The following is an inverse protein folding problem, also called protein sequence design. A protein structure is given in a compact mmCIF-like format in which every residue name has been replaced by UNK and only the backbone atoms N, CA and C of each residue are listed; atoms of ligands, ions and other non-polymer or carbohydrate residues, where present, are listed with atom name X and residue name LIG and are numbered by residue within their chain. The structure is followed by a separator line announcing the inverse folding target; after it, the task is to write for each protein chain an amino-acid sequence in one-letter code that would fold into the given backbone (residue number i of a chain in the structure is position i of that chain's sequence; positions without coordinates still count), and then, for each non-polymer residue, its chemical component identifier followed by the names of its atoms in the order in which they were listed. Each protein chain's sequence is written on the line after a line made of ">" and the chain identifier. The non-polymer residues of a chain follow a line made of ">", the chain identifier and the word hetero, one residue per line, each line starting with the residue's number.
data_IF_976436567911
#
_entry.id   IF_976436567911
#
_cell.length_a   1.000
_cell.length_b   1.000
_cell.length_c   1.000
_cell.angle_alpha   90.00
_cell.angle_beta   90.00
_cell.angle_gamma   90.00
#
_symmetry.space_group_name_H-M   'P 1'
#
loop_
_entity.id
_entity.type
_entity.pdbx_description
1 polymer ?
#
# COMPACT_ATOMS: atom_id res chain seq x y z
N UNK A 1 -19.03 -8.34 11.17
CA UNK A 1 -17.91 -8.32 11.02
C UNK A 1 -17.03 -7.22 10.01
N UNK A 2 -16.31 -5.96 10.31
CA UNK A 2 -15.73 -5.07 10.16
C UNK A 2 -15.29 -5.78 8.41
N UNK A 3 -15.71 -4.94 7.70
CA UNK A 3 -15.26 -4.79 6.57
C UNK A 3 -13.76 -4.22 5.68
N UNK A 4 -12.59 -4.85 5.20
CA UNK A 4 -11.74 -4.32 5.21
C UNK A 4 -11.01 -4.80 3.80
N UNK A 5 -9.70 -3.90 3.30
CA UNK A 5 -9.73 -4.00 1.73
C UNK A 5 -8.48 -5.24 2.23
N UNK A 6 -8.21 -5.88 1.02
CA UNK A 6 -7.06 -7.01 1.28
C UNK A 6 -6.00 -6.68 0.38
N UNK A 7 -6.22 -5.41 -0.38
CA UNK A 7 -4.59 -5.51 -1.27
C UNK A 7 -4.32 -4.02 -1.48
N UNK A 8 -3.22 -3.38 -1.68
CA UNK A 8 -2.95 -1.64 -1.96
C UNK A 8 -3.47 -1.08 -2.67
N UNK A 9 -4.06 -1.88 -3.70
CA UNK A 9 -4.64 -1.33 -5.13
C UNK A 9 -6.14 -0.74 -5.23
N UNK A 10 -6.39 -1.67 -4.06
CA UNK A 10 -8.27 -1.51 -3.53
C UNK A 10 -8.07 -0.36 -2.65
N UNK A 11 -7.26 0.18 -1.88
CA UNK A 11 -6.95 1.16 -0.78
C UNK A 11 -6.77 2.69 -1.50
N UNK A 12 -5.48 2.13 -2.22
CA UNK A 12 -5.13 3.97 -2.79
C UNK A 12 -5.99 4.83 -3.20
N UNK A 13 -5.88 5.89 -3.45
CA UNK A 13 -7.13 6.80 -4.39
C UNK A 13 -8.29 6.70 -3.78
N UNK A 14 -8.92 6.07 -2.65
CA UNK A 14 -9.77 6.12 -1.74
C UNK A 14 -10.46 7.28 -1.13
N UNK A 15 -11.56 7.27 -0.91
CA UNK A 15 -12.21 8.70 -0.35
C UNK A 15 -12.22 8.51 1.14
N UNK A 16 -11.32 8.99 2.32
CA UNK A 16 -11.56 8.79 3.86
C UNK A 16 -12.21 9.60 4.43
N UNK A 17 -13.25 9.15 4.91
CA UNK A 17 -14.08 10.00 6.24
C UNK A 17 -13.84 9.64 7.19
N UNK A 18 -14.27 10.46 8.10
CA UNK A 18 -13.53 10.51 9.70
C UNK A 18 -14.81 10.40 10.26
N UNK A 19 -15.29 9.07 11.31
CA UNK A 19 -16.56 8.96 11.92
C UNK A 19 -16.76 10.42 12.73
N UNK A 20 -17.63 10.73 13.12
CA UNK A 20 -17.81 11.95 13.69
C UNK A 20 -19.37 11.80 14.33
N UNK A 21 -19.80 10.60 14.76
CA UNK A 21 -21.10 9.78 15.29
C UNK A 21 -20.74 10.62 16.66
N UNK A 22 -22.28 10.81 17.13
CA UNK A 22 -22.73 10.88 18.43
C UNK A 22 -24.16 10.49 19.17
N UNK A 23 -24.09 10.00 19.92
CA UNK A 23 -25.94 10.02 20.49
C UNK A 23 -26.95 10.82 19.91
N UNK A 24 -26.54 12.05 19.30
CA UNK A 24 -27.33 13.17 18.66
C UNK A 24 -27.64 13.01 17.20
N UNK A 25 -26.41 12.44 16.77
CA UNK A 25 -26.16 12.65 15.48
C UNK A 25 -25.48 11.41 15.02
N UNK A 26 -25.99 10.20 14.81
CA UNK A 26 -25.25 8.56 14.82
C UNK A 26 -24.84 8.38 13.48
N UNK A 27 -24.99 9.20 12.39
CA UNK A 27 -24.36 9.26 11.08
C UNK A 27 -23.28 10.33 10.77
N UNK A 28 -22.94 11.28 11.72
CA UNK A 28 -22.16 12.19 11.58
C UNK A 28 -21.00 11.63 10.96
N UNK A 29 -20.17 11.87 9.67
CA UNK A 29 -18.91 12.13 9.30
C UNK A 29 -18.45 12.74 8.50
N UNK A 30 -16.94 13.02 8.55
CA UNK A 30 -16.40 14.50 8.14
C UNK A 30 -15.26 13.91 6.99
N UNK A 31 -15.32 14.44 5.92
CA UNK A 31 -14.09 14.07 4.72
C UNK A 31 -12.69 14.70 5.80
N UNK A 32 -11.96 13.24 5.78
CA UNK A 32 -11.17 13.54 5.85
C UNK A 32 -9.51 13.53 4.95
N UNK A 33 -9.93 12.88 3.86
CA UNK A 33 -8.71 13.06 2.53
C UNK A 33 -9.17 11.88 2.12
N UNK A 34 -7.71 11.65 0.99
CA UNK A 34 -7.68 10.83 0.19
C UNK A 34 -6.18 9.33 0.32
N UNK A 35 -6.24 8.39 0.73
CA UNK A 35 -5.06 7.40 0.42
C UNK A 35 -4.67 7.77 -0.80
N UNK A 36 -3.22 8.25 0.02
CA UNK A 36 -1.82 8.93 -1.01
C UNK A 36 -0.88 7.29 -0.95
N UNK A 37 -0.67 6.47 0.06
CA UNK A 37 0.77 5.85 -0.36
C UNK A 37 0.11 4.51 0.98
N UNK A 38 0.08 3.66 0.80
CA UNK A 38 -0.05 2.07 1.54
C UNK A 38 1.83 2.39 2.73
N UNK A 39 1.38 1.57 3.95
CA UNK A 39 2.52 1.73 4.72
C UNK A 39 3.00 0.15 5.17
N UNK A 40 4.22 -0.39 5.40
CA UNK A 40 4.55 -1.41 5.62
C UNK A 40 6.00 -1.37 6.69
N UNK A 41 5.24 -2.53 7.92
CA UNK A 41 6.31 -2.17 9.07
C UNK A 41 8.02 -2.41 8.41
N UNK A 42 9.55 -1.86 8.75
CA UNK A 42 10.30 -1.66 8.15
C UNK A 42 11.38 -3.03 8.25
N UNK A 43 10.62 -3.83 9.03
CA UNK A 43 11.93 -5.55 9.30
C UNK A 43 10.67 -6.58 9.25
N UNK A 44 9.39 -6.34 8.97
CA UNK A 44 8.29 -6.91 8.84
C UNK A 44 7.70 -7.26 7.92
N UNK A 45 6.99 -8.51 7.55
CA UNK A 45 6.36 -8.46 6.14
C UNK A 45 5.24 -8.07 6.53
N UNK A 46 4.54 -7.08 7.10
CA UNK A 46 3.59 -6.10 7.74
C UNK A 46 2.74 -5.31 6.88
N UNK A 47 1.41 -5.16 6.53
CA UNK A 47 1.13 -3.88 6.25
C UNK A 47 0.72 -2.87 7.88
N UNK A 48 0.86 -2.12 7.98
CA UNK A 48 0.89 -1.07 9.75
C UNK A 48 -0.53 -0.52 8.71
N UNK A 49 -0.65 0.16 7.89
CA UNK A 49 -1.31 1.52 7.52
C UNK A 49 -1.48 2.06 6.50
N UNK A 50 -2.16 3.17 6.14
CA UNK A 50 -2.21 4.09 4.70
C UNK A 50 -1.71 5.70 5.52
N UNK A 51 -1.41 6.35 4.44
CA UNK A 51 -0.99 7.80 4.62
C UNK A 51 -2.41 8.65 3.82
N UNK A 52 -3.33 9.24 4.49
CA UNK A 52 -4.38 10.40 4.06
C UNK A 52 -3.66 11.25 3.92
N UNK A 53 -3.67 11.73 2.48
CA UNK A 53 -3.35 13.38 1.88
C UNK A 53 -4.48 14.18 2.66
N UNK A 54 -4.65 15.12 3.11
CA UNK A 54 -5.90 16.43 3.87
C UNK A 54 -5.98 17.17 2.55
N UNK A 55 -6.90 17.47 2.41
CA UNK A 55 -7.54 18.32 1.22
C UNK A 55 -6.66 19.72 2.31
N UNK A 56 -6.09 20.37 1.10
CA UNK A 56 -5.41 22.01 1.28
C UNK A 56 -6.61 23.02 2.38
N UNK A 57 -6.36 23.66 3.06
CA UNK A 57 -7.24 24.74 3.85
C UNK A 57 -6.77 25.89 2.87
N UNK A 58 -7.87 26.82 2.43
CA UNK A 58 -8.30 28.33 1.47
C UNK A 58 -7.12 28.28 0.48
N UNK A 59 -6.91 26.66 -0.55
CA UNK A 59 -6.05 27.13 -1.53
C UNK A 59 -4.68 26.94 -1.02
N UNK A 60 -4.50 27.73 0.35
CA UNK A 60 -3.12 27.72 0.26
C UNK A 60 -2.13 27.62 1.20
N UNK A 61 -2.60 26.75 2.17
CA UNK A 61 -2.48 26.09 3.57
C UNK A 61 -2.12 24.36 3.30
N UNK A 62 -1.01 23.97 3.20
CA UNK A 62 -0.91 22.44 2.97
C UNK A 62 -1.16 22.17 4.03
N UNK A 63 -1.96 20.61 4.60
CA UNK A 63 -2.03 20.39 5.96
C UNK A 63 -1.69 19.10 5.95
N UNK A 64 -0.68 19.14 6.89
CA UNK A 64 0.09 17.51 7.44
C UNK A 64 -1.22 16.66 7.00
N UNK A 65 0.10 15.60 6.13
CA UNK A 65 -0.92 14.12 6.00
C UNK A 65 -1.18 13.18 7.62
N UNK A 66 -2.07 12.45 7.28
CA UNK A 66 -2.42 11.83 8.71
C UNK A 66 -2.38 10.21 8.56
N UNK A 67 -1.54 9.25 8.93
CA UNK A 67 -1.11 8.15 9.39
C UNK A 67 -2.41 7.32 9.91
N UNK A 68 -3.03 6.63 8.95
CA UNK A 68 -4.57 5.73 10.27
C UNK A 68 -3.68 4.33 9.80
N UNK A 69 -3.74 3.77 10.96
CA UNK A 69 -3.45 2.14 11.52
C UNK A 69 -4.92 1.12 10.33
N UNK A 70 -4.02 0.28 10.05
CA UNK A 70 -4.84 -0.64 9.50
C UNK A 70 -5.97 -1.57 10.19
N UNK A 71 -5.90 -1.54 11.50
CA UNK A 71 -6.99 -1.57 12.53
C UNK A 71 -7.76 -0.26 12.47
N UNK A 72 -7.75 0.79 12.29
CA UNK A 72 -8.29 1.75 12.56
C UNK A 72 -9.77 2.40 11.78
N UNK A 73 -9.60 1.58 10.31
CA UNK A 73 -10.87 2.09 10.14
C UNK A 73 -11.65 0.41 9.40
N UNK A 74 -13.13 1.16 9.16
CA UNK A 74 -13.98 -0.02 8.13
C UNK A 74 -14.21 0.57 6.60
N UNK A 75 -14.65 -0.30 5.99
CA UNK A 75 -15.47 0.21 4.48
C UNK A 75 -16.86 0.05 4.79
N UNK A 76 -17.04 1.03 4.63
CA UNK A 76 -19.03 1.11 4.55
C UNK A 76 -19.27 1.77 2.96
N UNK A 77 -20.14 1.32 2.53
CA UNK A 77 -20.62 1.77 0.88
C UNK A 77 -19.54 2.01 -0.38
N UNK A 78 -17.87 1.09 0.27
CA UNK A 78 -17.34 1.13 -0.62
C UNK A 78 -15.73 2.57 -0.25
N UNK A 79 -16.30 3.31 0.64
CA UNK A 79 -15.24 4.37 1.56
C UNK A 79 -15.15 3.75 2.64
N UNK A 80 -13.84 4.32 3.08
CA UNK A 80 -13.14 4.12 4.40
C UNK A 80 -13.60 5.25 5.14
N UNK A 81 -13.49 4.60 6.45
CA UNK A 81 -14.43 5.23 7.09
C UNK A 81 -13.99 5.42 9.08
N UNK A 82 -12.79 5.78 9.01
CA UNK A 82 -11.96 5.84 10.38
C UNK A 82 -12.64 6.58 11.03
N UNK A 83 -12.34 5.67 12.23
CA UNK A 83 -13.06 5.58 13.91
C UNK A 83 -12.03 6.60 14.70
N UNK A 84 -12.85 7.21 15.90
CA UNK A 84 -12.45 8.33 16.34
C UNK A 84 -11.38 8.07 17.47
N UNK A 85 -11.07 6.36 17.76
CA UNK A 85 -10.49 5.90 18.37
C UNK A 85 -8.91 6.72 18.64
N UNK A 86 -8.07 6.62 19.82
CA UNK A 86 -6.70 7.95 19.41
C UNK A 86 -5.14 6.86 18.54
N UNK A 87 -6.22 5.17 18.75
CA UNK A 87 -4.87 4.04 18.10
C UNK A 87 -5.58 4.05 16.83
N UNK A 88 -6.48 5.02 16.01
CA UNK A 88 -6.69 4.53 15.14
C UNK A 88 -5.98 5.51 13.49
N UNK A 89 -5.27 6.68 14.31
CA UNK A 89 -5.00 7.70 13.36
C UNK A 89 -3.79 8.32 14.12
N UNK A 90 -2.85 8.47 13.53
CA UNK A 90 -1.29 9.33 13.42
C UNK A 90 -0.50 8.66 14.85
N UNK A 91 0.21 9.38 15.89
CA UNK A 91 1.01 8.78 16.93
C UNK A 91 0.18 8.08 17.89
N UNK A 92 -1.02 8.30 18.11
CA UNK A 92 -1.90 6.94 19.08
C UNK A 92 -1.72 5.77 17.97
N UNK A 93 -1.69 5.54 16.26
CA UNK A 93 -2.31 4.78 15.72
C UNK A 93 -0.68 4.21 15.67
N UNK A 94 0.83 4.91 15.46
CA UNK A 94 2.02 4.46 15.65
C UNK A 94 2.21 3.45 16.67
N UNK A 95 2.04 4.37 18.09
CA UNK A 95 2.44 3.67 19.37
C UNK A 95 1.35 2.46 19.27
N UNK A 96 -0.01 2.28 19.11
CA UNK A 96 -0.82 0.86 19.05
C UNK A 96 -0.51 -0.25 17.83
N UNK A 97 0.61 0.79 17.26
CA UNK A 97 1.08 -0.85 16.13
C UNK A 97 2.70 -1.26 16.48
N UNK A 98 2.91 -0.61 17.80
CA UNK A 98 4.66 -0.73 17.93
C UNK A 98 5.39 -0.32 16.75
N UNK A 99 5.68 0.74 16.40
CA UNK A 99 6.15 1.41 14.94
C UNK A 99 6.36 2.80 15.21
N UNK A 100 7.70 2.95 15.19
CA UNK A 100 7.77 4.54 15.09
C UNK A 100 7.50 5.25 12.98
N UNK A 101 7.11 5.90 13.29
CA UNK A 101 6.47 6.42 11.75
C UNK A 101 7.59 6.52 10.77
N UNK A 102 8.81 7.09 11.23
CA UNK A 102 9.90 7.52 10.48
C UNK A 102 10.62 6.66 9.96
N UNK A 103 10.42 5.51 10.67
CA UNK A 103 11.07 3.77 10.04
C UNK A 103 10.25 3.44 9.26
N UNK A 104 9.45 3.62 9.00
CA UNK A 104 8.11 2.72 8.46
C UNK A 104 8.69 2.99 6.66
N UNK A 105 8.37 2.22 6.06
CA UNK A 105 8.44 1.64 4.32
C UNK A 105 7.04 1.91 3.36
N UNK A 106 7.69 2.79 2.30
CA UNK A 106 6.25 2.81 0.94
C UNK A 106 7.06 1.06 0.27
N UNK A 107 6.49 0.69 0.20
CA UNK A 107 7.02 -0.32 -0.99
C UNK A 107 6.25 -0.41 -2.23
N UNK A 108 5.40 0.56 -2.79
CA UNK A 108 4.97 0.94 -3.75
C UNK A 108 5.87 1.42 -4.70
N UNK A 109 6.33 0.72 -6.21
CA UNK A 109 7.83 1.12 -7.46
C UNK A 109 8.80 1.06 -6.75
N UNK A 110 9.09 0.48 -5.12
CA UNK A 110 10.45 -0.39 -5.35
C UNK A 110 10.65 -1.08 -5.81
N UNK A 111 12.19 -1.21 -6.43
CA UNK A 111 12.35 -2.89 -7.33
C UNK A 111 12.74 -4.30 -6.11
N UNK A 112 12.55 -5.50 -6.78
CA UNK A 112 12.39 -6.70 -6.29
C UNK A 112 13.27 -7.14 -6.99
N UNK A 113 14.37 -7.64 -5.74
CA UNK A 113 15.61 -8.18 -6.33
C UNK A 113 15.77 -9.75 -5.78
N UNK A 114 16.68 -10.42 -6.70
CA UNK A 114 16.97 -12.13 -5.96
C UNK A 114 17.95 -11.59 -5.12
N UNK A 115 18.37 -12.60 -3.91
CA UNK A 115 19.43 -12.90 -3.46
C UNK A 115 20.90 -12.70 -4.22
N UNK A 116 20.90 -13.10 -5.16
CA UNK A 116 21.59 -13.20 -6.38
C UNK A 116 21.96 -11.36 -7.32
N UNK A 117 21.39 -10.39 -6.86
CA UNK A 117 21.00 -9.23 -7.33
C UNK A 117 20.39 -8.84 -8.61
N UNK A 118 19.88 -10.23 -9.17
CA UNK A 118 18.81 -10.37 -10.29
C UNK A 118 16.99 -9.03 -10.07
N UNK A 119 17.35 -8.40 -10.85
CA UNK A 119 16.38 -7.43 -10.92
C UNK A 119 15.04 -8.00 -11.39
N UNK A 120 14.21 -8.58 -10.81
CA UNK A 120 12.27 -8.89 -10.97
C UNK A 120 11.33 -7.80 -11.78
N UNK A 121 11.73 -6.47 -11.57
CA UNK A 121 10.96 -5.31 -11.40
C UNK A 121 10.84 -4.59 -10.77
N UNK A 122 9.29 -4.33 -10.51
CA UNK A 122 9.10 -3.25 -9.47
C UNK A 122 7.57 -3.68 -8.86
N UNK A 123 7.63 -3.43 -7.47
CA UNK A 123 6.29 -3.66 -6.44
C UNK A 123 5.11 -2.86 -7.38
N UNK A 124 4.07 -3.51 -8.22
CA UNK A 124 2.73 -2.88 -7.83
C UNK A 124 1.78 -2.62 -7.12
N UNK A 125 1.11 -4.14 -7.00
CA UNK A 125 0.34 -3.91 -5.87
C UNK A 125 0.90 -5.80 -4.87
N UNK A 126 0.12 -5.16 -3.82
CA UNK A 126 0.59 -6.06 -2.54
C UNK A 126 -1.06 -6.43 -1.63
N UNK A 127 -1.01 -7.41 -1.73
CA UNK A 127 -1.83 -8.55 -1.02
C UNK A 127 -1.45 -8.73 0.38
N UNK A 128 -2.18 -8.44 1.68
CA UNK A 128 -2.43 -8.57 2.57
C UNK A 128 -3.45 -9.10 3.43
N UNK A 129 -3.44 -9.78 4.72
CA UNK A 129 -4.91 -10.12 5.37
C UNK A 129 -5.20 -8.73 6.24
N UNK A 130 -6.42 -8.99 5.97
CA UNK A 130 -6.67 -7.46 6.41
C UNK A 130 -7.49 -7.40 8.26
N UNK A 131 -6.88 -8.84 8.38
CA UNK A 131 -7.25 -8.65 10.27
C UNK A 131 -6.04 -8.48 10.57
N UNK A 132 -4.64 -9.25 9.92
CA UNK A 132 -3.41 -9.24 10.69
C UNK A 132 -2.61 -8.33 10.05
N UNK A 133 -2.66 -7.79 8.92
CA UNK A 133 -1.67 -6.91 7.96
C UNK A 133 -0.62 -7.65 7.20
N UNK A 134 -0.29 -9.18 7.76
CA UNK A 134 0.80 -9.75 7.55
C UNK A 134 0.54 -10.10 5.28
N UNK A 135 1.88 -10.02 5.12
CA UNK A 135 1.53 -9.55 3.60
C UNK A 135 1.37 -11.52 2.69
N UNK A 136 0.54 -11.68 2.31
CA UNK A 136 0.00 -12.80 1.46
C UNK A 136 0.93 -12.92 0.42
N UNK A 137 1.13 -11.83 -0.96
CA UNK A 137 1.58 -12.00 -2.38
C UNK A 137 2.17 -10.47 -2.21
N UNK A 138 2.73 -10.11 -3.18
CA UNK A 138 3.39 -8.78 -4.27
C UNK A 138 3.16 -9.29 -5.64
N UNK A 139 2.82 -8.70 -6.04
CA UNK A 139 2.96 -8.42 -7.70
C UNK A 139 3.93 -7.66 -8.38
N UNK A 140 4.40 -7.77 -9.16
CA UNK A 140 5.56 -7.61 -9.72
C UNK A 140 5.43 -6.90 -10.94
N UNK A 141 5.60 -5.64 -11.15
CA UNK A 141 5.70 -5.00 -12.51
C UNK A 141 6.84 -4.18 -13.07
N UNK A 142 6.74 -4.79 -14.48
CA UNK A 142 7.70 -4.39 -15.50
C UNK A 142 7.69 -3.22 -16.53
N UNK A 143 6.83 -2.57 -16.10
CA UNK A 143 6.01 -1.67 -17.08
C UNK A 143 4.70 -1.98 -17.95
N UNK A 144 3.92 -1.15 -17.97
CA UNK A 144 2.87 -1.32 -18.54
C UNK A 144 3.05 -2.42 -20.16
N UNK A 145 4.13 -1.91 -20.87
CA UNK A 145 3.93 -2.74 -22.55
C UNK A 145 4.56 -4.04 -22.33
N UNK A 146 5.33 -4.17 -21.03
CA UNK A 146 6.17 -5.54 -20.81
C UNK A 146 4.85 -6.47 -19.73
N UNK A 147 4.35 -5.61 -19.09
CA UNK A 147 3.26 -6.68 -18.48
C UNK A 147 2.23 -7.14 -19.36
N UNK A 148 2.01 -6.01 -20.50
CA UNK A 148 0.89 -7.08 -21.49
C UNK A 148 1.81 -8.07 -22.50
N UNK A 149 3.07 -7.91 -22.33
CA UNK A 149 3.64 -9.17 -23.51
C UNK A 149 4.06 -10.10 -22.47
N UNK A 150 4.80 -10.11 -21.52
CA UNK A 150 4.82 -10.94 -21.01
C UNK A 150 4.23 -11.85 -19.76
N UNK A 151 3.22 -10.63 -19.12
CA UNK A 151 2.26 -10.74 -18.03
C UNK A 151 3.19 -10.38 -16.70
N UNK A 152 2.16 -10.80 -15.83
CA UNK A 152 2.85 -10.14 -14.48
C UNK A 152 2.95 -11.39 -13.26
N UNK A 153 4.32 -11.10 -12.65
CA UNK A 153 4.82 -12.35 -11.38
C UNK A 153 4.10 -11.91 -10.31
N UNK A 154 3.59 -12.92 -9.65
CA UNK A 154 2.46 -12.83 -8.22
C UNK A 154 4.25 -13.66 -7.21
N UNK A 155 4.48 -13.00 -6.60
CA UNK A 155 5.13 -13.36 -5.25
C UNK A 155 5.09 -13.75 -4.34
N UNK A 156 4.82 -14.86 -3.39
CA UNK A 156 4.08 -15.41 -2.52
C UNK A 156 4.68 -14.69 -1.16
N UNK A 157 4.19 -14.65 -0.08
CA UNK A 157 5.17 -13.93 0.81
C UNK A 157 5.85 -14.87 1.59
N UNK A 158 6.03 -15.72 1.38
CA UNK A 158 7.12 -17.10 2.27
C UNK A 158 8.44 -16.53 1.36
N UNK A 159 8.32 -16.20 0.41
CA UNK A 159 9.50 -15.57 -0.52
C UNK A 159 9.94 -14.88 -0.46
N UNK A 160 9.80 -13.70 0.55
CA UNK A 160 9.77 -12.29 0.99
C UNK A 160 10.78 -12.51 1.77
N UNK A 161 12.18 -12.27 1.76
CA UNK A 161 13.16 -12.32 2.48
C UNK A 161 13.48 -11.29 3.18
N UNK A 162 13.25 -10.08 2.88
CA UNK A 162 13.46 -8.76 4.00
C UNK A 162 13.27 -7.35 2.73
N UNK A 163 14.06 -6.78 3.14
CA UNK A 163 13.62 -5.12 2.89
C UNK A 163 14.96 -4.09 2.88
N UNK A 164 15.64 -4.29 1.47
CA UNK A 164 17.07 -3.69 1.91
C UNK A 164 16.91 -1.90 2.13
N UNK A 165 17.16 -1.31 2.66
CA UNK A 165 17.21 0.32 2.87
C UNK A 165 17.99 0.92 1.97
N UNK A 166 17.28 2.31 1.26
CA UNK A 166 17.40 2.49 0.27
C UNK A 166 17.09 4.22 0.72
N UNK A 167 18.04 5.16 0.01
CA UNK A 167 17.61 7.01 0.43
C UNK A 167 16.35 7.23 0.12
N UNK A 168 15.51 7.28 0.53
CA UNK A 168 14.52 7.10 0.19
C UNK A 168 12.58 7.44 0.07
N UNK A 169 13.21 5.89 0.76
CA UNK A 169 12.36 4.73 1.36
C UNK A 169 11.82 4.98 2.39
N UNK A 170 12.14 5.69 3.17
CA UNK A 170 11.78 6.36 4.41
C UNK A 170 10.35 7.19 4.36
N UNK A 171 9.94 7.25 5.18
CA UNK A 171 9.05 8.46 5.26
C UNK A 171 9.48 9.86 5.82
N UNK A 172 10.41 9.54 6.28
CA UNK A 172 10.79 11.14 6.76
C UNK A 172 12.17 11.51 6.16
N UNK A 173 12.05 11.45 4.69
CA UNK A 173 13.25 11.71 3.59
C UNK A 173 13.05 13.23 3.69
N UNK A 174 13.74 14.29 4.49
CA UNK A 174 13.70 15.24 4.33
C UNK A 174 15.67 15.45 4.47
N UNK A 175 16.38 14.68 3.53
CA UNK A 175 17.55 14.77 3.44
C UNK A 175 18.45 14.37 1.97
N UNK A 176 17.80 14.88 0.60
CA UNK A 176 18.51 14.65 -0.24
C UNK A 176 19.36 15.74 -0.20
N UNK A 177 21.21 14.84 0.09
CA UNK A 177 22.46 15.93 0.03
C UNK A 177 22.54 15.73 -1.66
N UNK A 178 22.38 17.07 -1.88
CA UNK A 178 22.77 17.19 -3.53
C UNK A 178 23.60 16.52 -4.41
N UNK A 179 23.89 15.21 -4.68
CA UNK A 179 25.14 14.95 -5.24
C UNK A 179 25.84 13.32 -5.18
N UNK A 180 24.97 12.65 -4.31
CA UNK A 180 24.58 11.42 -4.76
C UNK A 180 23.87 10.42 -5.26
N UNK A 181 24.58 9.95 -6.25
CA UNK A 181 22.88 8.83 -6.89
C UNK A 181 22.11 7.82 -5.79
N UNK A 182 20.70 8.13 -5.58
CA UNK A 182 19.81 7.48 -4.82
C UNK A 182 20.08 6.30 -4.81
N UNK A 183 20.60 5.48 -3.65
CA UNK A 183 20.41 3.81 -2.99
C UNK A 183 19.08 3.87 -3.00
N UNK A 184 18.43 3.30 -3.97
CA UNK A 184 17.14 3.64 -3.76
C UNK A 184 16.55 1.64 -3.04
N UNK A 185 15.92 1.91 -1.99
CA UNK A 185 16.08 0.16 -1.25
C UNK A 185 14.94 -0.78 -2.44
N UNK A 186 15.08 -1.61 -1.51
CA UNK A 186 14.31 -2.94 -2.47
C UNK A 186 13.20 -4.13 -1.67
N UNK A 187 13.02 -5.02 -1.93
CA UNK A 187 12.65 -5.97 -1.72
C UNK A 187 13.29 -7.19 -1.96
N UNK A 188 13.73 -7.60 -0.93
CA UNK A 188 14.67 -9.16 -1.43
C UNK A 188 13.72 -10.00 -1.53
N UNK A 189 13.69 -11.03 -2.58
CA UNK A 189 13.56 -11.97 -2.42
C UNK A 189 14.14 -13.24 -2.54
N UNK A 190 13.39 -14.56 -2.38
CA UNK A 190 14.53 -15.96 -2.60
C UNK A 190 14.38 -15.99 -4.22
N UNK A 191 15.63 -16.64 -4.61
CA UNK A 191 15.71 -16.62 -5.98
C UNK A 191 14.69 -17.97 -6.59
N UNK A 192 14.44 -18.59 -5.61
CA UNK A 192 12.77 -19.73 -5.95
C UNK A 192 12.08 -18.85 -7.11
N UNK A 193 11.90 -17.40 -7.10
CA UNK A 193 11.28 -16.75 -7.78
C UNK A 193 11.27 -16.38 -9.28
N UNK A 194 12.72 -16.73 -9.40
CA UNK A 194 13.25 -17.35 -10.75
C UNK A 194 12.32 -18.48 -11.58
N UNK A 195 11.66 -19.41 -10.95
CA UNK A 195 11.15 -20.50 -11.26
C UNK A 195 9.53 -20.40 -11.25
N UNK A 196 9.16 -19.10 -10.74
CA UNK A 196 7.67 -18.67 -10.89
C UNK A 196 7.20 -18.30 -12.31
N UNK A 197 5.92 -18.72 -12.73
CA UNK A 197 5.07 -18.28 -14.09
C UNK A 197 4.93 -16.99 -13.96
N UNK A 198 5.17 -17.16 -15.30
CA UNK A 198 3.72 -14.93 -15.23
C UNK A 198 2.31 -15.38 -15.53
N UNK A 199 2.00 -14.49 -14.85
CA UNK A 199 0.27 -14.60 -15.03
C UNK A 199 -0.15 -13.71 -16.27
N UNK A 200 -0.75 -14.09 -16.63
CA UNK A 200 -0.99 -13.19 -18.37
C UNK A 200 -1.67 -11.97 -17.70
N UNK A 201 -1.58 -11.12 -18.39
CA UNK A 201 -1.45 -9.33 -17.80
C UNK A 201 -3.31 -9.50 -18.05
N UNK A 202 -4.37 -10.43 -18.87
CA UNK A 202 -5.61 -10.00 -18.61
C UNK A 202 -6.03 -10.64 -17.41
N UNK A 203 -5.60 -11.28 -16.73
CA UNK A 203 -6.27 -12.39 -15.21
C UNK A 203 -6.00 -10.84 -14.45
N UNK A 204 -5.47 -10.07 -14.36
CA UNK A 204 -4.84 -9.16 -12.99
C UNK A 204 -5.89 -8.04 -13.69
N UNK A 205 -6.65 -7.38 -14.43
CA UNK A 205 -7.63 -6.40 -14.62
C UNK A 205 -8.86 -6.80 -14.71
N UNK A 206 -9.64 -7.16 -13.11
CA UNK A 206 -11.49 -7.34 -13.23
C UNK A 206 -11.86 -6.74 -14.31
N UNK A 207 -11.56 -5.78 -14.98
CA UNK A 207 -12.20 -5.08 -16.14
C UNK A 207 -12.48 -5.70 -17.44
N UNK A 208 -11.98 -6.87 -17.71
CA UNK A 208 -12.21 -7.17 -19.02
C UNK A 208 -13.05 -8.58 -19.24
N UNK A 209 -13.79 -8.64 -18.35
CA UNK A 209 -15.24 -9.08 -18.50
C UNK A 209 -16.73 -8.28 -19.20
N UNK A 210 -16.35 -8.25 -20.15
CA UNK A 210 -17.64 -7.82 -21.32
C UNK A 210 -17.22 -7.48 -22.85
N UNK A 211 -17.29 -8.91 -23.37
CA UNK A 211 -17.60 -8.93 -24.38
C UNK A 211 -16.84 -9.92 -25.87
N UNK A 212 -17.93 -11.76 -25.53
CA UNK A 212 -17.82 -12.11 -26.12
C UNK A 212 -19.03 -12.10 -27.31
N UNK A 213 -19.22 -11.13 -27.50
CA UNK A 213 -19.87 -11.29 -28.86
C UNK A 213 -19.98 -12.56 -29.72
N UNK A 214 -20.98 -13.88 -29.27
CA UNK A 214 -20.82 -14.67 -30.03
C UNK A 214 -21.26 -14.37 -31.83
N UNK A 215 -20.27 -14.17 -32.70
CA UNK A 215 -20.85 -13.74 -33.63
C UNK A 215 -21.58 -15.60 -34.34
N UNK A 216 -22.25 -15.64 -34.84
CA UNK A 216 -23.07 -16.93 -35.62
C UNK A 216 -23.21 -16.37 -37.18
#
# INVERSE_FOLDING_TARGET
>A
MAKRYGTTGEIVGKRVLLDKSTPKKPEAVKRLGKVRHCVFHPTQRRFVGFIVKRPDLLWMFRRKDVFVAYNGYDVVDGRIVVSQAPEATGKGACKAMGVNYDDCVLWAGLPVMGEDGTVYGTVGDVSFDPKTGEVRSLTVTQGATANALLGVREIPGHLIRGFKRGIGTALSVNGQDEGEEPILGAILVSDEVAELSRMAGTDFTGFAKTNRISMQ
#
